data_IF_877555171305
#
_entry.id   IF_877555171305
#
_cell.length_a   1.000
_cell.length_b   1.000
_cell.length_c   1.000
_cell.angle_alpha   90.00
_cell.angle_beta   90.00
_cell.angle_gamma   90.00
#
_symmetry.space_group_name_H-M   'P 1'
#
loop_
_entity.id
_entity.type
_entity.pdbx_description
1 polymer ?
#
# COMPACT_ATOMS: atom_id res chain seq x y z
N UNK A 1 17.96 28.76 0.44
CA UNK A 1 19.28 29.00 1.08
C UNK A 1 19.04 29.58 2.29
N UNK A 2 18.14 30.88 2.35
CA UNK A 2 17.66 31.72 3.81
C UNK A 2 17.01 30.54 5.14
N UNK A 3 16.22 29.17 4.64
CA UNK A 3 15.53 28.44 5.64
C UNK A 3 16.61 27.44 6.01
N UNK A 4 17.53 27.00 5.24
CA UNK A 4 18.91 26.30 5.47
C UNK A 4 19.35 26.52 6.57
N UNK A 5 19.94 28.23 6.02
CA UNK A 5 20.81 28.40 7.33
C UNK A 5 20.00 28.59 8.28
N UNK A 6 18.74 29.04 8.52
CA UNK A 6 18.19 28.76 9.84
C UNK A 6 17.58 27.94 10.65
N UNK A 7 17.29 26.89 9.67
CA UNK A 7 17.20 25.19 10.09
C UNK A 7 18.85 25.03 11.07
N UNK A 8 19.93 25.41 10.18
CA UNK A 8 20.96 24.89 10.87
C UNK A 8 21.60 25.57 12.34
N UNK A 9 21.28 27.07 12.14
CA UNK A 9 21.64 28.00 13.48
C UNK A 9 20.38 27.39 14.43
N UNK A 10 19.24 26.99 14.35
CA UNK A 10 18.09 26.52 15.44
C UNK A 10 18.85 25.43 16.28
N UNK A 11 19.50 24.76 15.34
CA UNK A 11 20.09 23.08 15.75
C UNK A 11 21.19 23.20 16.15
N UNK A 12 22.36 24.47 16.20
CA UNK A 12 23.40 24.46 16.84
C UNK A 12 22.79 25.44 18.44
N UNK A 13 22.07 26.14 18.69
CA UNK A 13 21.58 26.47 19.44
C UNK A 13 20.69 25.35 20.37
N UNK A 14 20.20 24.63 19.62
CA UNK A 14 19.47 23.44 20.67
C UNK A 14 20.77 22.99 21.07
N UNK A 15 21.78 22.35 20.45
CA UNK A 15 22.73 21.54 20.87
C UNK A 15 23.71 22.65 21.82
N UNK A 16 23.76 23.27 21.72
CA UNK A 16 24.89 24.00 22.27
C UNK A 16 23.60 24.21 24.31
N UNK A 17 22.51 24.83 24.32
CA UNK A 17 21.83 24.44 24.82
C UNK A 17 21.51 23.85 25.75
N UNK A 18 21.66 22.32 24.87
CA UNK A 18 21.75 20.44 25.93
C UNK A 18 22.55 20.59 26.55
N UNK A 19 24.10 21.03 26.11
CA UNK A 19 25.63 21.35 26.66
C UNK A 19 25.33 22.12 27.74
N UNK A 20 25.00 22.94 27.45
CA UNK A 20 24.98 23.87 28.89
C UNK A 20 24.22 23.42 30.12
N UNK A 21 22.54 23.09 29.52
CA UNK A 21 21.93 22.31 30.76
C UNK A 21 22.57 21.50 31.49
N UNK A 22 23.05 20.41 30.48
CA UNK A 22 23.59 19.39 31.32
C UNK A 22 24.90 19.19 32.38
N UNK A 23 26.24 20.26 31.81
CA UNK A 23 27.16 20.83 32.73
C UNK A 23 26.53 21.58 33.58
N UNK A 24 25.59 22.23 33.75
CA UNK A 24 24.95 22.79 35.15
C UNK A 24 24.42 21.63 35.48
N UNK A 25 23.70 20.86 35.51
CA UNK A 25 22.82 20.25 35.86
C UNK A 25 23.86 19.06 36.80
N UNK A 26 25.26 18.32 36.35
CA UNK A 26 26.26 17.52 36.60
C UNK A 26 26.71 18.26 37.81
N UNK A 27 27.19 19.89 37.37
CA UNK A 27 27.73 20.59 38.17
C UNK A 27 27.21 20.54 39.69
N UNK A 28 25.67 21.19 39.59
CA UNK A 28 24.85 21.34 40.98
C UNK A 28 24.69 20.04 41.30
N UNK A 29 24.32 18.87 41.18
CA UNK A 29 24.39 17.57 41.33
C UNK A 29 25.64 17.59 41.95
N UNK A 30 27.05 17.54 41.81
CA UNK A 30 27.94 17.41 42.12
C UNK A 30 28.37 18.55 43.52
N UNK A 31 27.98 19.62 43.48
CA UNK A 31 27.75 20.48 45.11
C UNK A 31 26.73 20.23 45.63
N UNK A 32 25.54 19.35 45.38
CA UNK A 32 24.92 18.74 46.38
C UNK A 32 25.18 17.87 46.91
N UNK A 33 25.73 16.59 46.66
CA UNK A 33 26.64 15.48 47.20
C UNK A 33 27.81 16.28 48.00
N UNK A 34 28.60 17.35 47.81
CA UNK A 34 29.78 17.53 48.72
C UNK A 34 29.04 18.24 49.84
N UNK A 35 27.10 18.84 49.60
CA UNK A 35 26.87 19.19 51.22
C UNK A 35 27.08 18.08 52.09
N UNK A 36 27.06 17.30 51.47
CA UNK A 36 26.71 16.16 51.98
C UNK A 36 28.21 15.14 52.42
N UNK A 37 28.68 16.07 52.39
CA UNK A 37 30.20 15.22 52.54
C UNK A 37 30.63 13.99 52.17
N UNK A 38 29.97 13.48 50.68
CA UNK A 38 30.43 12.35 49.62
C UNK A 38 31.63 12.52 48.67
N UNK A 39 32.21 11.29 48.82
CA UNK A 39 33.57 11.14 48.12
C UNK A 39 33.63 11.77 47.04
N UNK A 40 34.75 12.21 46.85
CA UNK A 40 34.95 13.75 45.11
C UNK A 40 35.15 12.73 44.29
N UNK A 41 35.42 11.25 44.68
CA UNK A 41 35.64 10.04 43.46
C UNK A 41 34.23 10.04 42.59
N UNK A 42 32.86 10.43 43.13
CA UNK A 42 31.42 9.98 42.82
C UNK A 42 31.53 11.24 41.75
N UNK A 43 32.02 12.30 41.95
CA UNK A 43 32.20 13.54 40.92
C UNK A 43 32.49 13.24 39.85
N UNK A 44 33.85 12.79 39.39
CA UNK A 44 34.04 11.82 37.77
C UNK A 44 33.26 11.54 37.30
N UNK A 45 32.47 10.49 37.77
CA UNK A 45 31.73 9.55 37.45
C UNK A 45 30.02 10.33 37.05
N UNK A 46 29.86 11.53 37.76
CA UNK A 46 28.58 12.11 36.99
C UNK A 46 29.33 12.84 35.91
N UNK A 47 30.38 13.75 35.83
CA UNK A 47 30.45 15.06 34.88
C UNK A 47 31.38 13.43 33.46
N UNK A 48 31.53 12.52 33.43
CA UNK A 48 31.26 11.30 32.48
C UNK A 48 29.94 10.91 32.34
N UNK A 49 29.00 10.60 32.78
CA UNK A 49 27.61 10.64 32.48
C UNK A 49 27.27 11.61 31.74
N UNK A 50 27.60 12.88 32.18
CA UNK A 50 27.28 13.77 31.79
C UNK A 50 27.35 14.04 29.97
N UNK A 51 28.87 13.87 29.71
CA UNK A 51 29.04 13.63 28.77
C UNK A 51 28.73 12.68 27.62
N UNK A 52 28.68 11.36 28.59
CA UNK A 52 27.92 10.63 27.55
C UNK A 52 26.20 10.71 26.96
N UNK A 53 25.37 11.56 28.30
CA UNK A 53 24.01 11.93 27.44
C UNK A 53 24.28 13.27 26.92
N UNK A 54 25.36 14.21 26.70
CA UNK A 54 25.08 15.05 25.65
C UNK A 54 25.39 14.08 24.48
N UNK A 55 26.82 13.57 24.10
CA UNK A 55 26.62 12.78 23.19
C UNK A 55 25.82 11.85 22.50
N UNK A 56 24.92 11.47 23.32
CA UNK A 56 23.54 10.43 22.83
C UNK A 56 22.33 11.84 22.48
N UNK A 57 22.47 13.03 23.27
CA UNK A 57 21.40 14.05 22.59
C UNK A 57 21.61 15.09 21.78
N UNK A 58 22.52 15.29 21.60
CA UNK A 58 23.09 16.39 20.49
C UNK A 58 23.85 15.73 19.26
N UNK A 59 23.71 16.37 18.27
CA UNK A 59 24.35 15.60 16.58
C UNK A 59 25.72 16.22 16.62
N UNK A 60 26.63 15.31 16.48
CA UNK A 60 28.02 15.55 15.68
C UNK A 60 28.89 14.94 16.99
N UNK A 61 30.25 15.26 17.15
CA UNK A 61 31.18 15.06 17.94
C UNK A 61 31.40 16.20 18.69
N UNK A 62 31.27 17.45 18.01
CA UNK A 62 32.59 18.05 19.08
C UNK A 62 31.44 18.70 20.12
N UNK A 63 30.16 18.38 20.38
CA UNK A 63 29.43 18.83 21.80
C UNK A 63 30.05 18.34 22.88
N UNK A 64 30.16 17.03 22.66
CA UNK A 64 30.24 16.08 23.66
C UNK A 64 31.98 15.97 23.86
N UNK A 65 32.73 15.82 23.24
CA UNK A 65 34.15 16.35 22.99
C UNK A 65 34.55 18.11 23.86
N UNK A 66 33.66 18.72 23.34
CA UNK A 66 33.95 20.37 24.50
C UNK A 66 33.27 20.23 25.97
N UNK A 67 32.10 19.39 25.66
CA UNK A 67 32.03 19.42 27.02
C UNK A 67 33.04 18.28 28.16
N UNK A 68 33.63 17.68 27.64
CA UNK A 68 34.77 16.47 28.26
C UNK A 68 35.99 17.59 28.43
N UNK A 69 36.28 18.62 27.54
CA UNK A 69 37.34 19.69 27.99
C UNK A 69 36.74 20.68 28.96
N UNK A 70 35.67 20.91 29.03
CA UNK A 70 35.26 22.04 29.70
C UNK A 70 34.69 21.32 31.18
N UNK A 71 34.26 19.69 31.15
CA UNK A 71 34.06 19.18 32.18
C UNK A 71 35.50 18.89 33.49
N UNK A 72 36.53 18.82 32.81
CA UNK A 72 37.66 18.72 33.11
C UNK A 72 37.63 19.96 33.92
N UNK A 73 37.78 21.25 33.43
CA UNK A 73 38.51 22.16 33.94
C UNK A 73 37.44 23.01 35.34
N UNK A 74 36.03 22.71 34.39
CA UNK A 74 35.05 22.78 35.97
C UNK A 74 34.75 21.72 36.92
N UNK A 75 35.35 20.94 36.89
CA UNK A 75 36.21 20.16 38.17
C UNK A 75 37.23 20.25 39.21
N UNK A 76 38.18 20.87 38.27
CA UNK A 76 39.12 21.72 38.89
C UNK A 76 39.00 22.84 39.52
N UNK A 77 38.07 23.71 39.13
CA UNK A 77 37.75 25.05 39.43
C UNK A 77 36.89 25.06 40.78
N UNK A 78 35.92 24.39 40.72
CA UNK A 78 34.88 24.04 41.71
C UNK A 78 35.04 22.65 43.07
N UNK A 79 35.97 21.73 42.55
CA UNK A 79 36.04 20.82 43.55
C UNK A 79 37.47 20.30 44.33
N UNK A 80 38.29 20.95 43.30
CA UNK A 80 39.61 21.15 43.41
C UNK A 80 40.54 21.69 44.49
N UNK A 81 41.02 21.22 45.79
CA UNK A 81 42.02 22.58 46.58
C UNK A 81 43.03 22.78 46.30
N UNK A 82 43.47 24.48 45.86
CA UNK A 82 42.31 25.45 46.61
C UNK A 82 41.35 25.83 45.63
N UNK A 83 40.14 25.64 45.95
CA UNK A 83 38.61 25.97 45.44
C UNK A 83 38.57 27.16 44.47
N UNK A 84 37.95 27.61 43.72
CA UNK A 84 37.54 28.93 42.68
C UNK A 84 39.48 29.39 41.99
N UNK A 85 40.63 28.15 41.73
CA UNK A 85 42.26 27.67 41.05
C UNK A 85 41.67 27.38 40.05
N UNK A 86 42.88 27.69 39.49
CA UNK A 86 43.28 26.46 38.19
C UNK A 86 44.74 26.30 39.04
N UNK A 87 45.20 26.18 40.24
CA UNK A 87 46.06 25.66 40.30
C UNK A 87 46.19 24.07 40.44
N UNK A 88 47.08 23.46 40.05
CA UNK A 88 47.31 21.88 40.43
C UNK A 88 48.28 21.33 41.55
N UNK A 89 47.94 21.72 42.46
CA UNK A 89 48.93 21.43 43.76
C UNK A 89 49.18 19.90 44.30
N UNK A 90 48.85 19.16 43.25
CA UNK A 90 48.65 17.73 43.23
C UNK A 90 48.89 17.00 42.73
N UNK A 91 50.60 15.89 41.62
CA UNK A 91 50.04 15.37 40.70
C UNK A 91 49.07 14.34 40.30
N UNK A 92 48.62 13.74 41.72
CA UNK A 92 47.44 12.81 41.41
C UNK A 92 46.26 13.21 40.74
N UNK A 93 45.86 14.71 40.91
CA UNK A 93 44.69 15.65 40.08
C UNK A 93 44.99 15.47 38.33
N UNK A 94 46.21 15.68 38.16
CA UNK A 94 46.43 15.61 36.72
C UNK A 94 46.18 14.62 36.05
N UNK A 95 46.71 13.21 36.96
CA UNK A 95 46.41 11.52 35.97
C UNK A 95 44.70 11.83 35.84
N UNK A 96 44.18 12.40 37.09
CA UNK A 96 42.62 11.94 36.90
C UNK A 96 42.13 13.02 35.93
N UNK A 97 42.35 13.84 35.70
CA UNK A 97 41.81 15.00 34.45
C UNK A 97 42.41 14.39 32.79
N UNK A 98 43.91 13.95 32.46
CA UNK A 98 43.80 13.08 31.72
C UNK A 98 42.91 11.73 31.46
N UNK A 99 42.87 11.09 32.46
CA UNK A 99 41.92 10.21 32.46
C UNK A 99 40.57 10.63 31.59
N UNK A 100 40.03 11.19 32.62
CA UNK A 100 38.53 11.84 32.38
C UNK A 100 38.40 12.22 30.95
N UNK A 101 39.41 12.79 30.43
CA UNK A 101 39.72 13.39 29.01
C UNK A 101 39.33 12.33 28.14
N UNK A 102 40.42 11.66 28.16
CA UNK A 102 40.41 10.54 27.62
C UNK A 102 39.05 9.63 27.24
N UNK A 103 38.74 9.20 28.63
CA UNK A 103 37.14 8.67 28.59
C UNK A 103 36.38 9.31 27.90
N UNK A 104 36.00 10.52 27.99
CA UNK A 104 35.66 11.55 27.38
C UNK A 104 35.25 11.61 25.84
N UNK A 105 36.79 11.52 25.27
CA UNK A 105 37.33 11.67 24.24
C UNK A 105 36.63 9.89 23.22
N UNK A 106 36.75 8.90 23.69
CA UNK A 106 36.54 7.66 23.62
C UNK A 106 34.90 7.30 23.69
N UNK A 107 33.99 7.67 24.56
CA UNK A 107 32.78 8.14 24.61
C UNK A 107 32.13 8.67 23.34
N UNK A 108 32.67 9.93 23.36
CA UNK A 108 32.33 10.53 21.80
C UNK A 108 32.61 10.34 20.99
N UNK A 109 33.69 9.52 20.80
CA UNK A 109 34.01 8.86 19.13
C UNK A 109 33.12 7.77 19.41
N UNK A 110 33.08 6.66 19.80
CA UNK A 110 32.19 5.48 20.25
C UNK A 110 31.11 5.66 19.59
N UNK A 111 30.02 6.75 20.49
CA UNK A 111 28.93 6.98 20.20
C UNK A 111 28.77 8.10 18.92
N UNK A 112 29.63 8.89 18.00
CA UNK A 112 29.50 9.09 17.30
C UNK A 112 29.23 7.98 16.19
N UNK A 113 30.49 7.10 16.05
CA UNK A 113 30.50 6.12 14.96
C UNK A 113 29.35 5.31 15.14
N UNK A 114 28.75 4.70 16.21
CA UNK A 114 27.51 4.06 16.43
C UNK A 114 26.30 4.93 15.75
N UNK A 115 26.25 6.42 15.77
CA UNK A 115 25.23 6.90 15.00
C UNK A 115 25.16 6.96 13.72
N UNK A 116 26.73 6.92 13.34
CA UNK A 116 26.97 7.18 11.96
C UNK A 116 26.19 5.54 11.07
N UNK A 117 26.40 4.54 11.91
CA UNK A 117 26.23 3.28 11.46
C UNK A 117 25.08 3.14 12.15
N UNK A 118 23.99 3.65 12.85
CA UNK A 118 22.31 3.65 12.69
C UNK A 118 22.33 3.84 11.61
N UNK A 119 22.21 5.26 11.23
CA UNK A 119 21.79 5.74 10.15
C UNK A 119 22.29 5.54 8.60
N UNK A 120 23.11 4.57 8.53
CA UNK A 120 23.49 4.14 7.29
C UNK A 120 22.82 2.91 7.25
N UNK A 121 22.54 2.24 8.20
CA UNK A 121 21.92 0.52 8.02
C UNK A 121 20.15 1.58 8.02
N UNK A 122 19.91 2.26 8.36
CA UNK A 122 18.21 2.85 8.32
C UNK A 122 18.15 3.62 6.95
N UNK A 123 18.89 3.61 6.48
CA UNK A 123 18.73 4.18 4.49
C UNK A 123 18.88 3.13 4.00
N UNK A 124 20.13 2.47 4.20
CA UNK A 124 19.82 0.83 3.64
C UNK A 124 18.56 -0.10 3.37
N UNK A 125 17.98 -0.04 4.69
CA UNK A 125 16.93 -0.87 4.85
C UNK A 125 15.59 -0.05 4.26
N UNK A 126 15.60 0.93 4.06
CA UNK A 126 14.59 1.82 3.30
C UNK A 126 14.58 1.42 1.88
N UNK A 127 16.07 1.38 0.90
CA UNK A 127 16.35 1.34 -0.67
C UNK A 127 16.20 -0.06 -0.48
N UNK A 128 16.58 -1.16 0.42
CA UNK A 128 16.45 -2.46 0.19
C UNK A 128 14.72 -2.93 0.34
N UNK A 129 13.87 -2.12 1.02
CA UNK A 129 12.47 -1.88 0.92
C UNK A 129 12.12 -1.95 -0.42
N UNK A 130 12.91 -0.89 -1.22
CA UNK A 130 12.31 -0.39 -2.15
C UNK A 130 12.50 -0.89 -3.74
N UNK A 131 13.48 -1.60 -3.51
CA UNK A 131 14.04 -2.81 -4.23
C UNK A 131 13.34 -4.02 -4.61
N UNK A 132 12.93 -4.43 -3.32
CA UNK A 132 12.39 -5.61 -2.83
C UNK A 132 10.73 -5.45 -3.83
N UNK A 133 10.52 -4.30 -3.01
CA UNK A 133 8.72 -4.20 -4.04
C UNK A 133 8.87 -3.80 -5.62
N UNK A 134 9.90 -3.53 -6.33
CA UNK A 134 10.14 -3.25 -7.36
C UNK A 134 10.54 -4.46 -7.94
N UNK A 135 11.00 -5.44 -7.58
CA UNK A 135 11.48 -6.88 -8.24
C UNK A 135 10.20 -7.68 -7.67
N UNK A 136 9.16 -8.13 -6.71
CA UNK A 136 7.90 -8.42 -6.71
C UNK A 136 7.18 -8.06 -7.50
N UNK A 137 7.05 -7.18 -7.79
CA UNK A 137 6.20 -6.22 -9.06
C UNK A 137 6.52 -6.62 -10.15
N UNK A 138 7.77 -6.71 -10.45
CA UNK A 138 7.95 -7.60 -11.81
C UNK A 138 8.33 -8.92 -12.05
N UNK A 139 8.77 -9.78 -10.73
CA UNK A 139 7.94 -11.26 -10.74
C UNK A 139 6.79 -11.04 -11.28
N UNK A 140 6.13 -10.32 -10.75
CA UNK A 140 4.63 -10.66 -10.43
C UNK A 140 3.84 -10.73 -12.18
N UNK A 141 4.72 -9.20 -12.73
CA UNK A 141 4.32 -9.12 -14.37
C UNK A 141 4.39 -9.91 -15.41
N UNK A 142 5.84 -10.83 -14.86
CA UNK A 142 6.06 -11.88 -15.60
C UNK A 142 5.66 -13.01 -15.82
N UNK A 143 5.28 -13.19 -14.00
CA UNK A 143 3.95 -14.68 -13.93
C UNK A 143 3.32 -14.18 -14.83
N UNK A 144 2.21 -13.33 -14.70
CA UNK A 144 0.98 -12.65 -15.54
C UNK A 144 0.97 -13.39 -16.66
N UNK A 145 2.11 -12.34 -17.68
CA UNK A 145 2.43 -12.45 -19.37
C UNK A 145 2.67 -13.97 -19.49
N UNK A 146 3.35 -14.76 -18.58
CA UNK A 146 3.37 -16.21 -18.89
C UNK A 146 2.19 -16.78 -18.83
N UNK A 147 1.31 -16.42 -18.02
CA UNK A 147 -0.61 -16.74 -18.06
C UNK A 147 -1.04 -16.30 -18.94
N UNK A 148 -0.87 -15.04 -18.96
CA UNK A 148 -1.73 -15.08 -20.05
C UNK A 148 -1.40 -15.03 -21.71
N UNK A 149 -0.53 -15.60 -21.89
CA UNK A 149 0.32 -16.17 -23.30
C UNK A 149 -0.36 -17.72 -23.39
N UNK A 150 -0.04 -18.65 -21.95
CA UNK A 150 -0.83 -20.02 -22.08
C UNK A 150 -2.34 -19.65 -22.32
N UNK A 151 -2.87 -18.79 -21.70
CA UNK A 151 -4.83 -18.66 -22.37
C UNK A 151 -4.66 -18.55 -22.93
N UNK A 152 -3.89 -17.36 -23.66
CA UNK A 152 -4.44 -16.97 -25.53
C UNK A 152 -4.03 -18.36 -26.37
N UNK A 153 -3.47 -18.77 -25.93
CA UNK A 153 -3.14 -20.22 -26.90
C UNK A 153 -3.78 -21.19 -26.85
N UNK A 154 -4.50 -21.40 -25.66
CA UNK A 154 -5.50 -22.54 -26.07
C UNK A 154 -6.74 -22.61 -26.86
N UNK A 155 -7.63 -21.01 -26.68
CA UNK A 155 -8.43 -21.08 -27.83
C UNK A 155 -8.11 -20.84 -28.87
N UNK A 156 -7.11 -19.68 -29.20
CA UNK A 156 -6.47 -19.92 -30.43
C UNK A 156 -6.10 -21.38 -31.50
N UNK A 157 -5.65 -22.03 -30.50
CA UNK A 157 -5.13 -23.75 -31.22
C UNK A 157 -6.80 -24.56 -31.59
N UNK A 158 -7.55 -23.96 -30.70
CA UNK A 158 -9.16 -24.37 -30.99
C UNK A 158 -9.66 -24.17 -31.89
N UNK A 159 -9.60 -22.67 -32.17
CA UNK A 159 -10.20 -22.15 -33.28
C UNK A 159 -9.48 -22.57 -34.50
N UNK A 160 -8.13 -22.38 -34.68
CA UNK A 160 -7.29 -23.02 -35.73
C UNK A 160 -8.14 -24.16 -35.90
N UNK A 161 -7.97 -25.63 -34.75
CA UNK A 161 -7.97 -26.43 -35.78
C UNK A 161 -9.26 -26.83 -35.90
N UNK A 162 -10.17 -26.33 -35.24
CA UNK A 162 -11.95 -26.24 -35.76
C UNK A 162 -11.64 -25.70 -37.62
N UNK A 163 -11.05 -24.78 -37.50
CA UNK A 163 -11.00 -24.18 -39.09
C UNK A 163 -10.64 -25.03 -40.15
N UNK A 164 -9.66 -25.90 -39.90
CA UNK A 164 -8.93 -26.54 -40.36
C UNK A 164 -9.70 -28.20 -40.61
N UNK A 165 -10.08 -28.57 -39.70
CA UNK A 165 -11.50 -29.30 -39.52
C UNK A 165 -12.36 -29.02 -40.57
N UNK A 166 -12.89 -27.94 -40.76
CA UNK A 166 -13.70 -27.88 -41.70
C UNK A 166 -12.89 -27.39 -42.82
N UNK A 167 -11.90 -26.68 -43.45
CA UNK A 167 -11.09 -26.93 -44.77
C UNK A 167 -11.31 -28.27 -44.91
N UNK A 168 -10.69 -29.25 -44.35
CA UNK A 168 -10.04 -30.74 -44.93
C UNK A 168 -11.31 -31.47 -44.96
N UNK A 169 -12.24 -31.51 -44.43
CA UNK A 169 -13.57 -32.09 -44.50
C UNK A 169 -14.47 -31.42 -45.09
N UNK A 170 -15.11 -31.05 -46.74
CA UNK A 170 -15.91 -30.69 -47.26
C UNK A 170 -17.07 -31.34 -47.19
N UNK A 171 -17.21 -32.38 -46.72
CA UNK A 171 -18.46 -33.41 -47.20
C UNK A 171 -18.73 -33.57 -45.17
N UNK A 172 -18.23 -32.57 -44.17
CA UNK A 172 -19.00 -33.17 -42.54
C UNK A 172 -20.59 -32.53 -42.73
N UNK A 173 -21.29 -33.65 -42.32
CA UNK A 173 -22.63 -33.48 -41.32
C UNK A 173 -22.90 -31.34 -41.58
N UNK A 174 -24.05 -31.66 -41.70
CA UNK A 174 -24.79 -29.79 -41.64
C UNK A 174 -24.65 -29.81 -40.19
N UNK A 175 -25.00 -30.53 -39.50
CA UNK A 175 -24.87 -30.26 -37.91
C UNK A 175 -23.44 -30.19 -37.25
N UNK A 176 -22.67 -30.95 -37.52
CA UNK A 176 -21.50 -31.16 -36.84
C UNK A 176 -20.67 -29.53 -37.58
N UNK A 177 -21.23 -29.41 -38.46
CA UNK A 177 -20.41 -27.91 -39.10
C UNK A 177 -20.66 -26.61 -38.62
N UNK A 178 -22.27 -26.86 -37.68
CA UNK A 178 -22.81 -25.66 -37.32
C UNK A 178 -22.14 -25.89 -35.92
N UNK A 179 -21.86 -26.85 -35.25
CA UNK A 179 -21.66 -27.18 -34.32
C UNK A 179 -19.99 -26.55 -33.88
N UNK A 180 -18.69 -26.89 -34.97
CA UNK A 180 -17.60 -26.59 -35.11
C UNK A 180 -17.61 -24.85 -35.36
N UNK A 181 -18.64 -24.36 -35.80
CA UNK A 181 -19.09 -22.70 -36.21
C UNK A 181 -19.07 -21.77 -35.16
N UNK A 182 -20.16 -22.67 -34.25
CA UNK A 182 -20.29 -22.71 -32.91
C UNK A 182 -18.88 -22.63 -31.83
N UNK A 183 -18.52 -23.28 -31.68
CA UNK A 183 -17.28 -23.39 -30.94
C UNK A 183 -15.99 -22.25 -31.36
N UNK A 184 -16.09 -21.95 -32.41
CA UNK A 184 -14.80 -20.69 -33.42
C UNK A 184 -15.36 -19.65 -32.79
N UNK A 185 -16.69 -19.17 -33.02
CA UNK A 185 -17.84 -17.93 -32.35
C UNK A 185 -17.30 -18.18 -31.06
N UNK A 186 -17.51 -18.96 -30.08
CA UNK A 186 -17.71 -18.62 -28.81
C UNK A 186 -16.15 -18.54 -28.51
N UNK A 187 -15.11 -19.69 -28.69
CA UNK A 187 -13.93 -19.07 -28.28
C UNK A 187 -13.51 -17.83 -28.69
N UNK A 188 -13.56 -17.25 -29.68
CA UNK A 188 -13.41 -16.44 -30.71
C UNK A 188 -13.62 -14.71 -29.54
N UNK A 189 -15.12 -14.79 -29.20
CA UNK A 189 -15.53 -13.87 -28.16
C UNK A 189 -14.64 -13.97 -26.61
N UNK A 190 -14.76 -15.29 -26.34
CA UNK A 190 -14.03 -15.39 -25.28
C UNK A 190 -12.87 -14.57 -24.80
N UNK A 191 -12.13 -14.80 -26.43
CA UNK A 191 -10.32 -14.39 -26.69
C UNK A 191 -10.56 -13.00 -26.45
N UNK A 192 -11.76 -12.48 -26.94
CA UNK A 192 -11.91 -10.76 -27.39
C UNK A 192 -12.00 -10.01 -25.63
N UNK A 193 -12.54 -10.79 -25.26
CA UNK A 193 -13.02 -10.38 -23.47
C UNK A 193 -11.31 -10.61 -22.62
N UNK A 194 -10.94 -11.83 -22.89
CA UNK A 194 -10.03 -12.05 -22.58
C UNK A 194 -8.65 -10.88 -22.46
N UNK A 195 -8.65 -10.26 -23.85
CA UNK A 195 -7.69 -8.93 -24.22
C UNK A 195 -8.13 -7.54 -23.89
N UNK A 196 -9.44 -7.33 -23.38
CA UNK A 196 -10.16 -6.56 -23.47
C UNK A 196 -9.69 -6.02 -21.75
N UNK A 197 -10.05 -7.61 -20.90
CA UNK A 197 -9.48 -7.53 -19.85
C UNK A 197 -7.72 -7.21 -19.42
N UNK A 198 -7.44 -7.73 -20.21
CA UNK A 198 -5.62 -7.69 -20.08
C UNK A 198 -5.44 -5.96 -20.55
N UNK A 199 -6.15 -5.67 -21.61
CA UNK A 199 -6.07 -3.65 -21.75
C UNK A 199 -6.15 -3.13 -20.79
N UNK A 200 -7.17 -2.97 -20.12
CA UNK A 200 -7.78 -2.81 -18.90
C UNK A 200 -7.07 -3.16 -17.38
N UNK A 201 -6.15 -4.42 -17.48
CA UNK A 201 -5.17 -4.27 -16.61
C UNK A 201 -3.65 -3.33 -16.61
N UNK A 202 -3.63 -3.35 -17.96
CA UNK A 202 -1.84 -2.50 -18.34
C UNK A 202 -2.44 -1.17 -18.20
N UNK A 203 -3.78 -0.45 -18.31
CA UNK A 203 -3.84 1.05 -17.91
C UNK A 203 -4.50 1.00 -16.54
N UNK A 204 -4.07 -0.06 -15.72
CA UNK A 204 -4.60 0.30 -13.97
C UNK A 204 -2.71 0.34 -13.42
N UNK A 205 -1.78 -0.28 -14.13
CA UNK A 205 -0.65 -0.59 -13.80
C UNK A 205 0.33 0.63 -13.64
N UNK A 206 0.10 1.76 -14.56
CA UNK A 206 0.64 2.71 -14.89
C UNK A 206 0.18 3.61 -13.51
N UNK A 207 1.27 4.52 -12.70
CA UNK A 207 1.26 4.88 -11.68
C UNK A 207 0.12 5.79 -11.19
N UNK A 208 -0.59 6.42 -12.20
CA UNK A 208 -2.10 7.32 -12.25
C UNK A 208 -2.75 6.92 -13.03
N UNK A 209 -3.74 5.67 -12.59
CA UNK A 209 -5.18 5.93 -12.95
C UNK A 209 -5.73 7.00 -13.18
N UNK A 210 -5.62 8.00 -14.09
CA UNK A 210 -6.97 8.91 -14.02
C UNK A 210 -7.61 8.69 -14.58
N UNK A 211 -9.15 8.12 -14.10
CA UNK A 211 -10.17 7.88 -14.07
C UNK A 211 -10.45 9.25 -14.51
N UNK A 212 -11.12 9.34 -15.77
CA UNK A 212 -11.74 10.67 -16.58
C UNK A 212 -13.28 10.40 -15.76
N UNK A 213 -13.43 10.75 -14.82
CA UNK A 213 -14.99 11.31 -13.93
C UNK A 213 -15.72 12.02 -14.92
N UNK A 214 -17.14 11.63 -15.58
CA UNK A 214 -17.98 12.94 -15.54
C UNK A 214 -19.02 12.65 -14.75
N UNK A 215 -19.67 13.42 -14.90
CA UNK A 215 -21.42 13.45 -14.44
C UNK A 215 -22.12 12.36 -15.42
N UNK A 216 -22.73 11.55 -15.47
CA UNK A 216 -23.22 10.06 -16.18
C UNK A 216 -24.70 10.07 -15.51
N UNK A 217 -25.45 9.43 -16.60
CA UNK A 217 -26.69 9.84 -15.81
C UNK A 217 -27.19 8.23 -15.98
N UNK A 218 -27.54 7.62 -14.73
CA UNK A 218 -27.71 6.29 -14.49
C UNK A 218 -28.85 5.85 -15.37
N UNK A 219 -29.69 5.97 -15.81
CA UNK A 219 -30.81 6.26 -17.02
C UNK A 219 -30.11 5.39 -17.91
N UNK A 220 -29.16 5.97 -18.36
CA UNK A 220 -28.27 5.75 -19.80
C UNK A 220 -27.31 4.56 -19.55
N UNK A 221 -26.92 4.41 -18.40
CA UNK A 221 -25.71 3.51 -17.89
C UNK A 221 -26.36 2.14 -17.84
N UNK A 222 -27.28 2.11 -16.59
CA UNK A 222 -27.75 0.62 -16.65
C UNK A 222 -28.59 -0.44 -17.82
N UNK A 223 -29.45 0.61 -18.71
CA UNK A 223 -30.05 -0.41 -19.99
C UNK A 223 -28.50 -0.53 -21.31
N UNK A 224 -27.68 0.07 -21.28
CA UNK A 224 -26.71 0.12 -21.60
C UNK A 224 -26.29 -1.26 -21.42
N UNK A 225 -25.50 -1.48 -20.21
CA UNK A 225 -25.24 -2.29 -19.59
C UNK A 225 -25.99 -3.59 -20.36
N UNK A 226 -27.19 -3.70 -19.44
CA UNK A 226 -27.87 -4.83 -19.23
C UNK A 226 -28.15 -5.14 -21.35
N UNK A 227 -28.10 -4.30 -22.14
CA UNK A 227 -28.03 -4.43 -23.14
C UNK A 227 -27.00 -5.37 -23.91
N UNK A 228 -25.65 -4.79 -23.25
CA UNK A 228 -24.58 -5.84 -23.52
C UNK A 228 -24.38 -6.94 -23.13
N UNK A 229 -25.25 -7.39 -22.34
CA UNK A 229 -25.42 -8.87 -21.48
C UNK A 229 -26.49 -10.01 -22.35
N UNK A 230 -27.75 -8.79 -22.39
CA UNK A 230 -28.70 -9.37 -22.79
C UNK A 230 -29.37 -11.04 -23.17
N UNK A 231 -28.14 -11.28 -24.48
CA UNK A 231 -27.64 -12.55 -25.13
C UNK A 231 -27.49 -13.49 -24.04
N UNK A 232 -26.86 -13.24 -23.11
CA UNK A 232 -26.71 -14.03 -21.98
C UNK A 232 -27.39 -14.57 -20.56
N UNK A 233 -28.42 -13.20 -20.98
CA UNK A 233 -29.77 -13.76 -19.69
C UNK A 233 -30.47 -14.61 -20.12
N UNK A 234 -30.89 -14.84 -20.89
CA UNK A 234 -31.80 -15.92 -22.07
C UNK A 234 -33.20 -15.69 -21.16
N UNK A 235 -33.90 -16.58 -20.64
CA UNK A 235 -35.53 -16.38 -20.19
C UNK A 235 -35.17 -16.11 -18.39
N UNK A 236 -33.85 -15.44 -17.60
CA UNK A 236 -34.04 -15.10 -16.93
C UNK A 236 -34.64 -13.71 -16.49
N UNK A 237 -35.57 -13.55 -15.11
CA UNK A 237 -36.29 -12.55 -14.82
C UNK A 237 -35.20 -11.24 -14.88
N UNK A 238 -35.13 -10.31 -15.23
CA UNK A 238 -34.47 -9.10 -14.47
C UNK A 238 -35.27 -7.76 -13.73
N UNK A 239 -34.99 -7.66 -12.74
CA UNK A 239 -36.15 -6.83 -11.78
C UNK A 239 -34.66 -5.54 -11.58
N UNK A 240 -35.64 -4.16 -11.62
CA UNK A 240 -35.23 -3.17 -11.28
C UNK A 240 -35.41 -2.34 -10.13
N UNK A 241 -34.90 -1.77 -9.47
CA UNK A 241 -35.21 -0.99 -8.04
C UNK A 241 -34.04 0.54 -8.27
N UNK A 242 -34.40 0.87 -8.81
CA UNK A 242 -33.79 2.56 -9.29
C UNK A 242 -34.57 3.81 -8.80
N UNK A 243 -33.94 4.88 -8.46
CA UNK A 243 -34.21 6.34 -8.59
C UNK A 243 -35.54 6.41 -9.45
N UNK A 244 -36.60 7.05 -9.17
CA UNK A 244 -37.01 7.67 -10.45
C UNK A 244 -37.16 9.05 -10.47
N UNK A 245 -36.01 9.70 -10.00
CA UNK A 245 -35.26 11.04 -10.12
C UNK A 245 -33.90 10.54 -11.15
N UNK A 246 -33.79 11.65 -11.80
CA UNK A 246 -32.66 11.57 -13.12
C UNK A 246 -31.31 11.59 -11.81
N UNK A 247 -30.33 10.64 -11.61
CA UNK A 247 -29.61 10.36 -10.93
C UNK A 247 -28.14 10.34 -11.60
N UNK A 248 -27.41 11.62 -11.62
CA UNK A 248 -26.01 12.05 -11.89
C UNK A 248 -25.11 11.35 -11.16
N UNK A 249 -23.84 10.39 -11.89
CA UNK A 249 -23.00 9.90 -10.47
C UNK A 249 -21.80 10.16 -11.58
N UNK A 250 -20.53 10.98 -10.83
CA UNK A 250 -19.23 10.83 -11.14
C UNK A 250 -18.15 9.84 -11.48
N UNK A 251 -18.44 9.19 -12.72
CA UNK A 251 -17.94 8.10 -12.84
C UNK A 251 -17.30 8.04 -14.69
N UNK A 252 -16.38 7.21 -14.50
CA UNK A 252 -16.02 7.05 -16.23
C UNK A 252 -17.41 6.06 -16.82
N UNK A 253 -17.56 6.29 -17.34
CA UNK A 253 -19.07 5.61 -18.35
C UNK A 253 -18.45 4.27 -18.49
N UNK A 254 -17.54 3.97 -19.23
CA UNK A 254 -16.82 2.86 -20.06
C UNK A 254 -16.16 2.03 -19.21
N UNK A 255 -15.85 2.01 -17.62
CA UNK A 255 -15.04 1.40 -16.93
C UNK A 255 -16.22 0.81 -16.05
N UNK A 256 -17.29 1.92 -15.57
CA UNK A 256 -18.37 1.19 -15.09
C UNK A 256 -19.50 0.35 -15.76
N UNK A 257 -19.43 0.66 -17.02
CA UNK A 257 -20.31 -0.68 -17.69
C UNK A 257 -19.46 -1.56 -18.03
N UNK A 258 -18.26 -1.85 -18.06
CA UNK A 258 -17.63 -2.81 -17.30
C UNK A 258 -17.62 -3.63 -16.39
N UNK A 259 -17.52 -3.00 -15.16
CA UNK A 259 -18.11 -3.20 -13.84
C UNK A 259 -18.99 -3.94 -14.22
N UNK A 260 -20.45 -3.31 -14.07
CA UNK A 260 -21.97 -3.69 -14.10
C UNK A 260 -21.90 -5.04 -14.96
N UNK A 261 -21.16 -5.36 -16.36
CA UNK A 261 -21.35 -5.95 -17.96
C UNK A 261 -20.40 -7.32 -17.19
N UNK A 262 -19.35 -7.46 -16.30
CA UNK A 262 -19.07 -8.02 -15.65
C UNK A 262 -19.20 -8.80 -14.26
N UNK A 263 -20.48 -8.16 -13.80
CA UNK A 263 -21.36 -8.81 -12.35
C UNK A 263 -22.27 -9.54 -12.33
N UNK A 264 -22.87 -8.83 -14.03
CA UNK A 264 -23.98 -9.13 -14.68
C UNK A 264 -24.06 -10.87 -15.79
N UNK A 265 -23.14 -10.77 -16.17
CA UNK A 265 -22.38 -12.07 -17.22
C UNK A 265 -22.28 -13.24 -15.81
N UNK A 266 -21.51 -12.89 -14.64
CA UNK A 266 -21.43 -13.51 -13.33
C UNK A 266 -22.88 -14.05 -13.25
N UNK A 267 -23.56 -13.09 -12.29
CA UNK A 267 -25.08 -13.70 -12.10
C UNK A 267 -25.47 -14.43 -13.30
N UNK A 268 -25.44 -14.34 -14.23
CA UNK A 268 -26.40 -15.07 -15.52
C UNK A 268 -26.08 -16.25 -15.50
N UNK A 269 -24.08 -16.73 -15.25
CA UNK A 269 -23.97 -18.24 -15.49
C UNK A 269 -24.32 -18.67 -14.13
N UNK A 270 -24.84 -17.91 -12.66
CA UNK A 270 -24.67 -18.43 -11.90
C UNK A 270 -26.56 -18.57 -11.58
N UNK A 271 -27.27 -18.25 -12.01
CA UNK A 271 -28.72 -18.27 -12.06
C UNK A 271 -29.25 -19.42 -12.76
N UNK A 272 -30.22 -20.14 -12.57
CA UNK A 272 -31.05 -21.16 -12.97
C UNK A 272 -31.96 -20.19 -13.96
N UNK A 273 -31.96 -21.12 -14.99
CA UNK A 273 -32.82 -20.51 -16.43
C UNK A 273 -34.36 -19.94 -15.98
N UNK A 274 -34.45 -19.99 -15.05
CA UNK A 274 -36.12 -19.72 -14.55
C UNK A 274 -35.73 -18.94 -13.26
N UNK A 275 -34.38 -18.42 -12.91
CA UNK A 275 -34.43 -17.57 -11.59
C UNK A 275 -34.06 -16.26 -12.34
N UNK A 276 -34.05 -15.27 -10.85
CA UNK A 276 -34.03 -13.97 -10.58
C UNK A 276 -33.00 -13.03 -10.82
N UNK A 277 -32.59 -12.08 -11.36
CA UNK A 277 -31.40 -11.17 -10.65
C UNK A 277 -32.05 -9.91 -10.86
N UNK A 278 -31.24 -9.25 -9.61
CA UNK A 278 -31.69 -7.83 -9.18
C UNK A 278 -31.14 -6.78 -9.39
N UNK A 279 -31.52 -5.42 -9.75
CA UNK A 279 -30.03 -4.58 -10.02
C UNK A 279 -30.70 -2.93 -8.84
N UNK A 280 -30.25 -3.04 -7.99
CA UNK A 280 -31.12 -1.65 -7.03
C UNK A 280 -29.51 -0.84 -6.97
N UNK A 281 -30.43 0.65 -7.06
CA UNK A 281 -29.19 1.58 -7.03
C UNK A 281 -30.08 2.54 -5.92
N UNK A 282 -29.22 3.28 -5.17
CA UNK A 282 -29.72 3.94 -4.47
C UNK A 282 -28.86 5.16 -4.15
N UNK A 283 -29.06 6.51 -3.93
CA UNK A 283 -28.22 7.37 -3.39
C UNK A 283 -28.47 7.50 -1.95
N UNK A 284 -27.26 7.75 -0.72
CA UNK A 284 -26.99 8.24 0.44
C UNK A 284 -26.43 9.16 0.76
N UNK A 285 -26.37 10.45 -0.18
CA UNK A 285 -25.69 11.46 -0.21
C UNK A 285 -24.60 11.79 -0.33
N UNK A 286 -23.72 10.88 0.40
CA UNK A 286 -21.91 10.58 0.28
C UNK A 286 -21.89 10.01 -0.91
N UNK A 287 -22.42 8.80 -1.63
CA UNK A 287 -22.24 7.95 -2.41
C UNK A 287 -23.13 7.26 -3.60
N UNK A 288 -23.02 6.89 -4.39
CA UNK A 288 -24.33 6.27 -4.95
C UNK A 288 -23.82 4.26 -4.72
N UNK A 289 -25.05 4.02 -4.36
CA UNK A 289 -24.50 2.23 -4.16
C UNK A 289 -25.15 1.55 -5.10
N UNK A 290 -24.58 0.45 -5.81
CA UNK A 290 -25.02 -0.11 -6.92
C UNK A 290 -24.89 -1.65 -6.05
N UNK A 291 -26.15 -2.12 -6.01
CA UNK A 291 -26.19 -3.83 -5.19
C UNK A 291 -26.85 -4.60 -7.01
N UNK A 292 -26.22 -5.60 -7.18
CA UNK A 292 -26.51 -6.89 -8.09
C UNK A 292 -26.92 -7.74 -7.27
N UNK A 293 -27.81 -8.69 -7.31
CA UNK A 293 -28.02 -9.99 -6.94
C UNK A 293 -28.94 -10.62 -7.96
N UNK A 294 -28.47 -12.12 -7.37
CA UNK A 294 -29.29 -13.06 -8.12
C UNK A 294 -29.21 -14.09 -7.16
N UNK A 295 -30.62 -14.88 -8.01
CA UNK A 295 -30.68 -16.62 -7.45
C UNK A 295 -29.66 -17.53 -7.63
N UNK A 296 -29.01 -18.20 -6.97
CA UNK A 296 -28.06 -19.01 -7.18
C UNK A 296 -27.37 -19.75 -6.02
N UNK A 297 -26.24 -20.73 -6.55
CA UNK A 297 -25.57 -21.27 -5.36
C UNK A 297 -24.84 -20.53 -4.50
N UNK A 298 -25.16 -20.30 -3.22
CA UNK A 298 -23.95 -19.60 -2.44
C UNK A 298 -22.98 -19.70 -2.56
N UNK A 299 -22.01 -18.55 -2.59
CA UNK A 299 -20.44 -18.71 -2.63
C UNK A 299 -20.06 -19.31 -1.37
N UNK A 300 -19.53 -20.28 -1.38
CA UNK A 300 -18.47 -20.93 0.00
C UNK A 300 -18.07 -19.86 0.68
N UNK A 301 -18.12 -20.13 2.01
CA UNK A 301 -17.31 -19.18 2.95
C UNK A 301 -16.04 -18.93 2.86
N UNK A 302 -15.56 -19.92 2.56
CA UNK A 302 -13.88 -19.87 2.22
C UNK A 302 -13.61 -19.24 0.89
N UNK A 303 -14.06 -18.94 -0.32
CA UNK A 303 -14.36 -18.29 -1.40
C UNK A 303 -14.42 -16.98 -1.20
N UNK A 304 -15.30 -16.89 -0.45
CA UNK A 304 -15.80 -14.64 -0.42
C UNK A 304 -14.72 -13.85 -0.06
N UNK A 305 -13.78 -14.18 0.74
CA UNK A 305 -12.82 -13.31 0.56
C UNK A 305 -12.06 -13.43 -0.62
N UNK A 306 -11.67 -14.24 -1.44
CA UNK A 306 -10.82 -14.37 -2.53
C UNK A 306 -11.25 -14.30 -3.86
N UNK A 307 -12.96 -14.08 -4.08
CA UNK A 307 -13.55 -13.98 -5.37
C UNK A 307 -13.00 -12.83 -6.21
N UNK A 308 -12.23 -11.75 -5.55
CA UNK A 308 -11.67 -10.66 -6.01
C UNK A 308 -10.39 -10.51 -6.35
N UNK A 309 -9.77 -12.10 -5.74
CA UNK A 309 -8.17 -12.16 -6.24
C UNK A 309 -8.32 -11.78 -7.56
N UNK A 310 -6.86 -11.81 -8.32
CA UNK A 310 -6.99 -12.24 -9.64
C UNK A 310 -6.53 -13.47 -9.86
N UNK A 311 -7.27 -13.89 -10.66
CA UNK A 311 -6.98 -16.00 -10.97
C UNK A 311 -7.23 -16.35 -10.21
N UNK A 312 -8.49 -16.40 -9.54
CA UNK A 312 -9.21 -16.69 -8.42
C UNK A 312 -10.27 -17.65 -9.28
N UNK A 313 -10.66 -18.91 -9.39
CA UNK A 313 -11.96 -19.55 -9.85
C UNK A 313 -12.10 -20.54 -8.82
N UNK A 314 -13.25 -20.80 -8.71
CA UNK A 314 -13.72 -22.08 -7.55
C UNK A 314 -13.39 -23.29 -8.16
N UNK A 315 -13.17 -24.43 -7.61
CA UNK A 315 -12.83 -25.83 -7.59
C UNK A 315 -14.13 -26.28 -8.79
N UNK A 316 -14.99 -26.01 -8.27
CA UNK A 316 -16.08 -26.07 -9.26
C UNK A 316 -16.37 -25.50 -10.98
N UNK A 317 -15.92 -24.27 -10.84
CA UNK A 317 -15.90 -23.50 -11.76
C UNK A 317 -14.92 -23.47 -13.03
N UNK A 318 -14.00 -25.29 -13.05
CA UNK A 318 -12.86 -25.62 -14.16
C UNK A 318 -12.81 -25.12 -15.03
N UNK A 319 -13.89 -24.43 -15.94
CA UNK A 319 -14.14 -24.57 -17.63
C UNK A 319 -14.37 -23.09 -18.34
N UNK A 320 -15.38 -22.11 -17.50
CA UNK A 320 -15.68 -20.81 -18.04
C UNK A 320 -15.34 -19.47 -17.92
N UNK A 321 -14.24 -19.11 -16.86
CA UNK A 321 -13.28 -18.14 -16.28
C UNK A 321 -11.64 -18.07 -16.34
N UNK A 322 -11.34 -16.67 -16.50
CA UNK A 322 -10.04 -16.55 -16.45
C UNK A 322 -9.25 -16.24 -14.91
N UNK A 323 -10.87 -15.87 -14.13
CA UNK A 323 -10.24 -15.42 -12.89
C UNK A 323 -10.57 -14.25 -12.48
N UNK A 324 -10.21 -13.14 -13.82
CA UNK A 324 -10.44 -11.70 -13.75
C UNK A 324 -11.24 -10.73 -13.63
N UNK A 325 -12.32 -11.17 -14.36
CA UNK A 325 -13.50 -10.00 -14.00
C UNK A 325 -13.61 -9.83 -12.56
N UNK A 326 -14.01 -9.61 -12.31
CA UNK A 326 -14.54 -9.72 -10.45
C UNK A 326 -12.66 -8.98 -9.48
N UNK A 327 -11.73 -9.19 -10.12
CA UNK A 327 -10.28 -8.47 -9.95
C UNK A 327 -10.61 -7.46 -10.45
N UNK A 328 -10.81 -7.11 -11.22
CA UNK A 328 -10.89 -5.89 -12.55
C UNK A 328 -12.16 -5.08 -11.76
N UNK A 329 -13.53 -5.50 -11.81
CA UNK A 329 -14.46 -4.62 -10.47
C UNK A 329 -13.33 -4.01 -9.93
N UNK A 330 -12.47 -4.72 -9.05
CA UNK A 330 -12.13 -4.29 -7.83
C UNK A 330 -11.58 -2.88 -7.79
N UNK A 331 -10.55 -3.37 -8.81
CA UNK A 331 -9.50 -2.08 -9.27
C UNK A 331 -10.04 -0.98 -9.55
N UNK A 332 -11.12 -1.05 -10.27
CA UNK A 332 -11.59 0.04 -11.12
C UNK A 332 -12.92 0.61 -10.67
N UNK A 333 -13.53 0.41 -9.31
CA UNK A 333 -14.33 0.74 -8.46
C UNK A 333 -13.67 1.85 -7.36
N UNK A 334 -12.40 0.63 -6.69
CA UNK A 334 -11.37 1.42 -6.02
C UNK A 334 -10.31 2.50 -6.48
N UNK A 335 -10.12 2.64 -8.19
CA UNK A 335 -9.99 3.47 -8.85
C UNK A 335 -10.65 5.12 -8.97
N UNK A 336 -11.98 4.59 -8.90
CA UNK A 336 -13.22 5.89 -8.62
C UNK A 336 -13.27 5.97 -7.25
N UNK A 337 -12.22 5.76 -5.89
CA UNK A 337 -12.52 5.78 -4.86
C UNK A 337 -13.83 5.67 -3.84
N UNK A 338 -14.26 3.81 -4.98
CA UNK A 338 -15.15 3.25 -4.05
C UNK A 338 -14.86 2.16 -3.77
N UNK A 339 -15.83 1.42 -2.73
CA UNK A 339 -15.28 -0.10 -2.70
C UNK A 339 -16.77 -1.35 -2.99
N UNK A 340 -15.91 -2.50 -3.01
CA UNK A 340 -16.63 -3.26 -3.76
C UNK A 340 -16.50 -4.73 -2.64
N UNK A 341 -17.72 -5.49 -2.58
CA UNK A 341 -17.90 -6.99 -1.51
C UNK A 341 -18.54 -7.26 -2.27
N UNK A 342 -18.52 -8.58 -2.06
CA UNK A 342 -20.04 -9.72 -1.91
C UNK A 342 -20.23 -10.13 -0.93
N UNK A 343 -21.66 -10.84 -0.59
CA UNK A 343 -22.15 -11.84 0.29
C UNK A 343 -23.51 -12.93 0.41
N UNK A 344 -23.29 -13.42 0.64
CA UNK A 344 -24.64 -14.33 0.65
C UNK A 344 -25.80 -13.45 1.47
N UNK A 345 -27.08 -13.80 0.82
CA UNK A 345 -28.14 -13.81 1.72
C UNK A 345 -29.18 -13.99 1.23
N UNK A 346 -29.04 -15.34 2.30
CA UNK A 346 -29.91 -16.65 2.14
C UNK A 346 -29.58 -17.05 0.51
N UNK A 347 -31.13 -17.22 -0.05
CA UNK A 347 -30.34 -18.33 -0.94
C UNK A 347 -30.27 -17.30 -2.56
N UNK A 348 -29.60 -16.43 -2.22
CA UNK A 348 -29.06 -14.97 -2.95
C UNK A 348 -27.70 -15.02 -3.14
N UNK A 349 -26.60 -14.63 -4.22
CA UNK A 349 -25.75 -13.73 -4.00
C UNK A 349 -26.17 -12.62 -4.53
N UNK A 350 -24.72 -11.75 -3.61
CA UNK A 350 -25.49 -10.23 -3.45
C UNK A 350 -23.70 -9.52 -4.02
N UNK A 351 -23.46 -9.36 -5.11
CA UNK A 351 -22.54 -7.94 -4.99
C UNK A 351 -22.77 -6.80 -5.39
N UNK A 352 -22.36 -5.74 -3.87
CA UNK A 352 -22.55 -4.45 -4.09
C UNK A 352 -21.26 -3.77 -3.99
N UNK A 353 -21.42 -2.36 -4.80
CA UNK A 353 -20.37 -1.54 -4.97
C UNK A 353 -20.87 0.07 -4.94
N UNK A 354 -19.88 0.86 -4.37
CA UNK A 354 -20.08 2.22 -4.14
C UNK A 354 -19.00 3.19 -5.19
N UNK A 355 -19.91 4.51 -5.20
CA UNK A 355 -19.18 5.78 -5.79
C UNK A 355 -19.41 6.66 -5.21
N UNK A 356 -18.42 7.54 -5.16
CA UNK A 356 -18.46 8.75 -4.50
C UNK A 356 -19.06 9.72 -5.18
N UNK A 357 -20.04 10.58 -4.71
CA UNK A 357 -21.07 11.36 -5.39
C UNK A 357 -20.47 13.16 -5.36
N UNK A 358 -19.22 13.02 -4.79
CA UNK A 358 -18.37 14.38 -4.63
C UNK A 358 -16.97 14.11 -5.41
N UNK A 359 -16.26 14.54 -6.04
CA UNK A 359 -15.53 14.94 -6.35
C UNK A 359 -14.10 14.93 -5.44
N UNK A 360 -13.88 14.10 -4.86
CA UNK A 360 -12.36 14.13 -3.83
C UNK A 360 -11.00 15.01 -4.43
N UNK A 361 -11.66 16.10 -4.06
CA UNK A 361 -10.30 17.33 -4.24
C UNK A 361 -8.88 16.79 -3.73
N UNK A 362 -8.10 15.70 -4.64
CA UNK A 362 -6.60 14.90 -4.00
C UNK A 362 -5.94 16.08 -4.45
#
# INVERSE_FOLDING_TARGET
>A
MEAETKKRLLEILKNTGITLLVFALCTGLCYFLDYFKINDLNFLIIYVLGILLTAVFTKGFAYSSLLSVVSVFGYNFFFTIPRFTFHFNDKMYMVTFILMFLVGLGISTVTFQLKRKMEQVSVLGVERIKLKSAAEKEQLKATLLRSISHDLRTPLTTIKNGAELLLDNPRLEEGDKEKILGDIVSKSDWTIRLVENLLSLTRIDSEKLTVKKSPEALEEILPQAVRNVSGKLGTRALHYDVPEEMLLVPMDATLILQVIGNILDNAAKHTPPEGNIWIKVWNTGKNAVFRIGNDGEPIRAEDLPHIFEMYYTSEEGKHDGVGLGLAICRLIIRAHGGEIFARNAGDRVVFEFTLPMEESNG
#
